data_IF_780242458043
#
_entry.id   IF_780242458043
#
_cell.length_a   1.000
_cell.length_b   1.000
_cell.length_c   1.000
_cell.angle_alpha   90.00
_cell.angle_beta   90.00
_cell.angle_gamma   90.00
#
_symmetry.space_group_name_H-M   'P 1'
#
loop_
_entity.id
_entity.type
_entity.pdbx_description
1 polymer ?
#
# COMPACT_ATOMS: atom_id res chain seq x y z
N UNK A 1 -46.65 -26.74 -49.81
CA UNK A 1 -46.45 -26.63 -48.33
C UNK A 1 -45.63 -25.87 -48.00
N UNK A 2 -44.54 -25.13 -48.90
CA UNK A 2 -43.22 -25.08 -48.93
C UNK A 2 -42.80 -23.72 -49.39
N UNK A 3 -44.14 -22.70 -48.94
CA UNK A 3 -43.84 -21.81 -49.24
C UNK A 3 -43.21 -20.54 -47.52
N UNK A 4 -43.09 -21.37 -46.30
CA UNK A 4 -43.02 -20.89 -45.15
C UNK A 4 -41.23 -21.37 -44.97
N UNK A 5 -40.63 -21.50 -45.89
CA UNK A 5 -38.90 -21.29 -45.68
C UNK A 5 -38.81 -20.04 -46.27
N UNK A 6 -39.29 -19.59 -47.09
CA UNK A 6 -38.67 -18.60 -48.10
C UNK A 6 -38.90 -17.30 -47.18
N UNK A 7 -39.78 -17.02 -45.96
CA UNK A 7 -39.39 -16.09 -45.33
C UNK A 7 -38.78 -16.24 -43.78
N UNK A 8 -38.04 -17.73 -43.46
CA UNK A 8 -37.57 -17.83 -41.99
C UNK A 8 -36.08 -17.42 -42.61
N UNK A 9 -35.63 -16.21 -42.12
CA UNK A 9 -34.77 -15.51 -42.03
C UNK A 9 -33.88 -16.08 -41.20
N UNK A 10 -33.79 -16.69 -40.13
CA UNK A 10 -33.07 -17.91 -39.27
C UNK A 10 -32.45 -18.99 -40.43
N UNK A 11 -33.15 -19.69 -40.73
CA UNK A 11 -32.96 -20.65 -42.30
C UNK A 11 -31.94 -19.81 -43.27
N UNK A 12 -32.42 -18.93 -43.71
CA UNK A 12 -31.61 -18.46 -44.61
C UNK A 12 -30.33 -17.50 -44.47
N UNK A 13 -29.56 -17.42 -42.74
CA UNK A 13 -28.38 -17.04 -42.07
C UNK A 13 -27.77 -18.39 -42.14
N UNK A 14 -28.99 -19.66 -42.25
CA UNK A 14 -27.91 -21.09 -41.62
C UNK A 14 -28.05 -21.11 -40.39
N UNK A 15 -28.85 -20.64 -39.87
CA UNK A 15 -28.83 -20.50 -38.15
C UNK A 15 -29.78 -22.07 -37.84
N UNK A 16 -29.41 -22.92 -36.84
CA UNK A 16 -29.98 -24.04 -36.54
C UNK A 16 -30.66 -23.52 -35.08
N UNK A 17 -32.05 -22.67 -35.25
CA UNK A 17 -32.60 -22.75 -33.55
C UNK A 17 -32.88 -23.81 -32.83
N UNK A 18 -33.32 -24.92 -33.25
CA UNK A 18 -33.18 -25.64 -32.10
C UNK A 18 -32.29 -26.27 -31.87
N UNK A 19 -30.87 -26.25 -32.44
CA UNK A 19 -29.74 -26.05 -31.86
C UNK A 19 -29.26 -25.37 -30.96
N UNK A 20 -29.63 -24.10 -31.32
CA UNK A 20 -29.18 -22.85 -30.56
C UNK A 20 -30.14 -22.81 -29.36
N UNK A 21 -30.98 -23.24 -29.68
CA UNK A 21 -31.92 -23.25 -28.15
C UNK A 21 -31.91 -24.64 -26.97
N UNK A 22 -31.17 -25.81 -27.67
CA UNK A 22 -30.32 -26.64 -26.83
C UNK A 22 -29.31 -26.40 -26.46
N UNK A 23 -28.09 -25.35 -27.17
CA UNK A 23 -27.52 -25.14 -26.35
C UNK A 23 -27.62 -24.38 -25.31
N UNK A 24 -28.57 -23.30 -25.48
CA UNK A 24 -28.88 -21.91 -24.64
C UNK A 24 -29.77 -22.74 -23.21
N UNK A 25 -30.27 -23.81 -23.63
CA UNK A 25 -30.36 -24.95 -22.45
C UNK A 25 -29.88 -25.52 -21.65
N UNK A 26 -28.61 -26.41 -22.39
CA UNK A 26 -27.89 -26.56 -22.03
C UNK A 26 -26.32 -25.78 -20.81
N UNK A 27 -26.44 -24.68 -21.25
CA UNK A 27 -25.46 -23.59 -20.44
C UNK A 27 -26.51 -22.85 -20.00
N UNK A 28 -27.78 -23.02 -19.84
CA UNK A 28 -28.39 -22.73 -18.66
C UNK A 28 -28.76 -23.58 -17.83
N UNK A 29 -28.42 -24.91 -18.47
CA UNK A 29 -29.15 -26.23 -17.12
C UNK A 29 -26.83 -26.11 -16.42
N UNK A 30 -26.05 -25.42 -16.58
CA UNK A 30 -24.64 -25.72 -16.25
C UNK A 30 -24.74 -24.16 -14.96
N UNK A 31 -25.62 -23.17 -15.59
CA UNK A 31 -25.50 -21.80 -14.68
C UNK A 31 -26.28 -21.35 -13.82
N UNK A 32 -27.64 -22.53 -13.38
CA UNK A 32 -28.57 -22.62 -13.15
C UNK A 32 -28.83 -24.01 -12.47
N UNK A 33 -28.08 -24.77 -12.56
CA UNK A 33 -27.81 -26.24 -12.11
C UNK A 33 -26.33 -26.35 -11.28
N UNK A 34 -25.87 -25.10 -11.56
CA UNK A 34 -24.71 -25.19 -10.13
C UNK A 34 -25.33 -24.69 -8.96
N UNK A 35 -25.95 -25.61 -8.01
CA UNK A 35 -25.74 -25.91 -7.23
C UNK A 35 -25.86 -24.26 -5.56
N UNK A 36 -27.25 -23.97 -6.12
CA UNK A 36 -27.02 -22.88 -4.95
C UNK A 36 -25.96 -24.14 -4.10
N UNK A 37 -25.45 -23.75 -3.54
CA UNK A 37 -24.89 -24.21 -2.64
C UNK A 37 -25.19 -23.43 -1.41
N UNK A 38 -26.04 -24.04 -0.77
CA UNK A 38 -27.05 -23.18 0.59
C UNK A 38 -26.28 -23.03 1.39
N UNK A 39 -25.16 -22.46 1.42
CA UNK A 39 -24.06 -22.55 2.52
C UNK A 39 -24.65 -23.08 3.71
N UNK A 40 -23.96 -24.06 4.23
CA UNK A 40 -24.46 -24.53 5.64
C UNK A 40 -24.17 -23.20 6.49
N UNK A 41 -24.60 -22.67 7.19
CA UNK A 41 -24.80 -21.78 8.57
C UNK A 41 -23.64 -21.73 8.96
N UNK A 42 -22.21 -21.69 8.81
CA UNK A 42 -21.16 -22.41 9.47
C UNK A 42 -20.54 -20.99 9.94
N UNK A 43 -20.03 -21.18 11.34
CA UNK A 43 -19.25 -19.63 12.07
C UNK A 43 -18.63 -19.75 11.62
N UNK A 44 -17.71 -18.88 10.37
CA UNK A 44 -16.34 -18.13 10.49
C UNK A 44 -15.44 -18.58 11.36
N UNK A 45 -15.56 -18.05 12.45
CA UNK A 45 -14.82 -18.00 13.83
C UNK A 45 -14.59 -19.41 14.05
N UNK A 46 -13.83 -19.79 14.89
CA UNK A 46 -13.96 -21.45 15.88
C UNK A 46 -14.97 -20.51 17.10
N UNK A 47 -15.93 -21.32 16.58
CA UNK A 47 -17.67 -20.88 17.64
C UNK A 47 -16.66 -21.72 19.35
N UNK A 48 -16.30 -22.20 19.81
CA UNK A 48 -15.65 -23.20 21.04
C UNK A 48 -14.94 -21.96 21.59
N UNK A 49 -13.80 -21.84 21.45
CA UNK A 49 -13.03 -20.99 21.98
C UNK A 49 -13.32 -19.13 22.03
N UNK A 50 -14.31 -19.16 21.47
CA UNK A 50 -14.76 -17.96 20.91
C UNK A 50 -16.13 -17.50 22.29
N UNK A 51 -16.79 -18.81 21.88
CA UNK A 51 -18.09 -18.81 23.60
C UNK A 51 -17.07 -18.97 24.79
N UNK A 52 -16.57 -19.33 24.75
CA UNK A 52 -16.01 -19.61 26.33
C UNK A 52 -15.41 -18.18 26.55
N UNK A 53 -15.02 -17.18 26.16
CA UNK A 53 -14.12 -16.11 26.17
C UNK A 53 -15.37 -15.04 26.31
N UNK A 54 -16.38 -15.30 25.41
CA UNK A 54 -17.50 -14.32 25.68
C UNK A 54 -18.54 -14.66 26.89
N UNK A 55 -18.52 -15.93 27.43
CA UNK A 55 -19.37 -16.22 29.14
C UNK A 55 -17.95 -15.46 29.94
N UNK A 56 -16.57 -15.93 29.78
CA UNK A 56 -15.82 -15.48 30.64
C UNK A 56 -15.68 -13.40 30.94
N UNK A 57 -16.28 -12.88 29.69
CA UNK A 57 -16.46 -11.61 29.53
C UNK A 57 -18.38 -11.22 30.61
N UNK A 58 -18.89 -11.86 29.74
CA UNK A 58 -20.17 -11.52 30.09
C UNK A 58 -20.81 -12.12 31.88
N UNK A 59 -20.04 -13.28 32.20
CA UNK A 59 -20.28 -13.25 33.85
C UNK A 59 -19.25 -11.85 34.45
N UNK A 60 -18.78 -11.52 34.22
CA UNK A 60 -17.93 -10.42 34.84
C UNK A 60 -19.27 -8.94 34.95
N UNK A 61 -19.90 -9.43 33.93
CA UNK A 61 -21.01 -7.74 33.73
C UNK A 61 -22.44 -9.13 34.34
N UNK A 62 -22.46 -9.70 35.22
CA UNK A 62 -23.54 -10.42 35.88
C UNK A 62 -24.61 -11.23 34.56
N UNK A 63 -24.28 -11.57 33.71
CA UNK A 63 -24.60 -13.09 33.00
C UNK A 63 -24.36 -13.60 32.67
N UNK A 64 -25.26 -14.61 32.97
CA UNK A 64 -25.10 -15.97 33.63
C UNK A 64 -24.38 -17.21 32.02
N UNK A 65 -25.66 -16.68 31.12
CA UNK A 65 -25.36 -17.54 29.89
C UNK A 65 -25.88 -16.72 28.56
N UNK A 66 -25.28 -17.52 27.57
CA UNK A 66 -25.06 -16.59 26.25
C UNK A 66 -25.24 -17.65 25.22
N UNK A 67 -26.53 -17.45 24.70
CA UNK A 67 -27.19 -18.44 23.19
C UNK A 67 -25.86 -18.61 22.46
N UNK A 68 -25.94 -20.09 21.83
CA UNK A 68 -25.10 -20.50 20.55
C UNK A 68 -24.79 -19.38 19.23
N UNK A 69 -26.28 -19.07 18.76
CA UNK A 69 -26.73 -18.30 18.15
C UNK A 69 -25.95 -16.69 17.85
N UNK A 70 -25.59 -16.41 19.45
CA UNK A 70 -25.32 -14.71 19.49
C UNK A 70 -23.85 -15.02 18.85
N UNK A 71 -23.04 -16.09 19.11
CA UNK A 71 -21.83 -16.41 18.70
C UNK A 71 -21.27 -16.25 17.30
N UNK A 72 -22.62 -17.20 16.53
CA UNK A 72 -22.57 -17.32 15.06
C UNK A 72 -23.10 -16.37 14.77
N UNK A 73 -23.93 -15.41 14.76
CA UNK A 73 -24.12 -13.96 14.31
C UNK A 73 -22.50 -12.94 14.69
N UNK A 74 -21.95 -13.13 15.94
CA UNK A 74 -20.92 -12.41 15.84
C UNK A 74 -19.91 -12.83 14.79
N UNK A 75 -19.96 -14.13 14.42
CA UNK A 75 -18.67 -14.29 13.81
C UNK A 75 -19.16 -14.20 12.30
N UNK A 76 -20.30 -14.02 12.20
CA UNK A 76 -20.58 -13.71 10.47
C UNK A 76 -20.93 -12.41 10.52
N UNK A 77 -20.91 -11.17 11.45
CA UNK A 77 -20.53 -10.01 11.29
C UNK A 77 -18.89 -9.63 11.05
N UNK A 78 -18.52 -10.40 11.80
CA UNK A 78 -17.25 -10.48 11.54
C UNK A 78 -16.22 -10.74 10.50
N UNK A 79 -16.96 -11.62 9.75
CA UNK A 79 -16.66 -12.26 8.52
C UNK A 79 -16.99 -10.79 7.47
N UNK A 80 -18.57 -10.53 7.67
CA UNK A 80 -18.82 -9.10 6.63
C UNK A 80 -17.45 -8.43 6.97
N UNK A 81 -17.19 -7.63 8.21
CA UNK A 81 -16.44 -6.29 8.55
C UNK A 81 -14.87 -6.80 7.73
N UNK A 82 -14.17 -8.05 7.58
CA UNK A 82 -13.53 -8.39 7.22
C UNK A 82 -13.56 -8.61 5.28
N UNK A 83 -14.96 -9.18 5.27
CA UNK A 83 -14.93 -8.79 3.70
C UNK A 83 -14.54 -7.06 3.34
N UNK A 84 -15.40 -6.21 4.02
CA UNK A 84 -15.35 -4.94 3.54
C UNK A 84 -13.50 -4.61 3.92
N UNK A 85 -13.05 -4.88 4.76
CA UNK A 85 -11.35 -4.52 4.74
C UNK A 85 -11.02 -5.21 3.48
N UNK A 86 -11.06 -6.18 3.23
CA UNK A 86 -10.23 -7.14 2.16
C UNK A 86 -11.28 -5.79 1.13
N UNK A 87 -11.90 -5.67 0.64
CA UNK A 87 -12.71 -4.70 -0.55
C UNK A 87 -11.69 -3.76 -0.87
N UNK A 88 -11.90 -2.87 0.37
CA UNK A 88 -11.02 -1.90 0.22
C UNK A 88 -9.40 -1.54 0.22
N UNK A 89 -9.06 -3.14 0.79
CA UNK A 89 -6.99 -3.01 0.15
C UNK A 89 -7.36 -3.34 -0.98
N UNK A 90 -8.37 -4.15 -1.77
CA UNK A 90 -8.52 -4.47 -3.28
C UNK A 90 -8.59 -3.11 -4.23
N UNK A 91 -9.24 -2.44 -3.45
CA UNK A 91 -9.07 -0.80 -4.85
C UNK A 91 -7.96 -0.13 -4.06
N UNK A 92 -6.97 -0.57 -3.00
CA UNK A 92 -5.79 0.56 -3.07
C UNK A 92 -4.89 -0.09 -3.62
N UNK A 93 -5.17 -1.63 -3.98
CA UNK A 93 -4.08 -2.37 -4.91
C UNK A 93 -4.25 -1.77 -6.38
N UNK A 94 -6.03 -1.57 -6.59
CA UNK A 94 -5.89 -1.37 -8.28
C UNK A 94 -5.08 0.19 -8.32
N UNK A 95 -5.53 1.05 -7.41
CA UNK A 95 -4.76 2.48 -7.57
C UNK A 95 -3.36 1.96 -7.33
N UNK A 96 -2.56 1.19 -7.04
CA UNK A 96 -1.02 0.83 -7.07
C UNK A 96 -0.89 0.47 -8.34
N UNK A 97 -1.90 -0.32 -9.16
CA UNK A 97 -1.23 -1.42 -10.20
C UNK A 97 -1.60 -0.18 -11.09
N UNK A 98 -2.48 0.64 -11.32
CA UNK A 98 -3.08 2.01 -12.02
C UNK A 98 -1.62 2.74 -12.43
N UNK A 99 -1.75 2.16 -13.80
CA UNK A 99 0.03 2.66 -14.31
C UNK A 99 -0.74 3.55 -15.64
N UNK A 100 -0.58 5.46 -16.30
CA UNK A 100 -0.92 5.93 -16.80
C UNK A 100 0.18 6.38 -17.67
N UNK A 101 2.11 6.17 -17.38
CA UNK A 101 3.01 6.20 -17.88
C UNK A 101 3.02 6.16 -19.50
N UNK A 102 2.20 4.87 -19.95
CA UNK A 102 2.19 4.23 -21.68
C UNK A 102 0.73 4.61 -21.97
N UNK A 103 -0.29 5.64 -21.46
CA UNK A 103 -1.19 5.69 -22.01
C UNK A 103 -1.53 7.09 -22.92
N UNK A 104 -1.83 7.24 -24.47
CA UNK A 104 -1.77 8.04 -24.97
C UNK A 104 -2.75 8.73 -24.66
N UNK A 105 -4.07 8.70 -23.80
CA UNK A 105 -4.60 9.59 -23.47
C UNK A 105 -4.27 10.69 -22.33
N UNK A 106 -3.34 10.14 -21.71
CA UNK A 106 -2.94 10.94 -20.51
C UNK A 106 -1.24 11.66 -20.57
N UNK A 107 -1.42 12.94 -20.40
CA UNK A 107 -0.05 13.89 -20.25
C UNK A 107 0.31 13.96 -18.72
N UNK A 108 1.92 14.19 -18.46
CA UNK A 108 2.33 14.80 -17.20
C UNK A 108 1.72 16.38 -16.90
N UNK A 109 0.98 16.74 -16.49
CA UNK A 109 0.35 17.78 -15.85
C UNK A 109 1.70 18.84 -15.09
N UNK A 110 1.91 17.61 -13.94
CA UNK A 110 3.39 18.48 -13.45
C UNK A 110 4.04 17.85 -12.61
N UNK A 111 5.52 17.58 -12.73
CA UNK A 111 6.26 16.48 -11.80
C UNK A 111 6.54 16.61 -10.58
N UNK A 112 6.17 17.29 -9.92
CA UNK A 112 6.31 17.57 -8.37
C UNK A 112 7.57 16.66 -7.77
N UNK A 113 7.65 15.44 -7.97
CA UNK A 113 8.23 14.33 -7.69
C UNK A 113 9.82 14.97 -8.18
N UNK A 114 9.91 14.89 -9.13
CA UNK A 114 11.30 15.92 -9.59
C UNK A 114 11.04 16.81 -9.24
N UNK A 115 10.37 17.48 -8.49
CA UNK A 115 11.07 19.47 -8.27
C UNK A 115 10.83 19.43 -6.72
N UNK A 116 10.59 17.87 -5.76
CA UNK A 116 10.99 17.71 -4.63
C UNK A 116 12.60 17.20 -4.65
N UNK A 117 12.75 16.25 -5.45
CA UNK A 117 13.91 15.59 -5.41
C UNK A 117 15.38 16.75 -5.71
N UNK A 118 14.95 17.44 -6.95
CA UNK A 118 15.62 19.19 -6.52
C UNK A 118 15.94 20.27 -4.90
N UNK A 119 14.63 20.40 -4.69
CA UNK A 119 14.93 20.92 -4.02
C UNK A 119 15.93 20.43 -2.40
N UNK A 120 15.47 18.76 -2.40
CA UNK A 120 16.54 17.95 -1.58
C UNK A 120 18.12 18.10 -1.74
N UNK A 121 18.03 17.96 -3.25
CA UNK A 121 19.43 18.64 -3.75
C UNK A 121 20.08 19.80 -3.06
N UNK A 122 19.41 20.65 -3.68
CA UNK A 122 19.82 22.04 -3.16
C UNK A 122 20.11 22.36 -1.54
N UNK A 123 18.60 21.54 -0.69
CA UNK A 123 19.61 21.69 0.43
C UNK A 123 20.57 20.93 1.22
N UNK A 124 20.92 20.07 0.29
CA UNK A 124 22.42 19.26 0.93
C UNK A 124 23.10 20.22 0.40
N UNK A 125 23.08 20.59 -0.71
CA UNK A 125 24.40 21.74 -1.31
C UNK A 125 24.57 22.99 0.00
N UNK A 126 23.56 23.67 0.31
CA UNK A 126 23.52 24.54 1.35
C UNK A 126 23.94 24.03 2.81
N UNK A 127 24.30 22.82 3.24
CA UNK A 127 24.51 22.03 3.95
C UNK A 127 25.98 21.89 4.10
N UNK A 128 26.62 21.39 2.87
CA UNK A 128 27.85 21.32 2.57
C UNK A 128 28.18 22.74 2.16
N UNK A 129 27.96 23.53 2.32
CA UNK A 129 28.14 25.30 2.09
C UNK A 129 28.52 25.97 3.36
N UNK A 130 28.21 25.20 4.42
CA UNK A 130 27.69 25.80 5.70
C UNK A 130 28.67 24.57 6.45
N UNK A 131 28.61 23.64 6.27
CA UNK A 131 29.95 22.99 6.89
C UNK A 131 31.08 23.33 6.95
N UNK A 132 31.83 23.64 4.85
CA UNK A 132 32.56 24.00 4.97
C UNK A 132 33.30 25.67 5.43
N UNK A 133 32.05 25.74 5.88
CA UNK A 133 31.88 28.01 6.14
C UNK A 133 32.49 27.56 7.89
N UNK A 134 31.88 26.84 7.81
CA UNK A 134 32.19 26.28 9.52
C UNK A 134 33.71 26.15 9.48
N UNK A 135 34.10 24.79 8.82
CA UNK A 135 35.24 24.07 9.06
C UNK A 135 36.29 25.27 8.89
N UNK A 136 36.57 26.45 7.68
CA UNK A 136 37.01 27.47 6.96
C UNK A 136 37.57 28.33 8.64
N UNK A 137 36.60 28.48 9.14
CA UNK A 137 36.65 29.78 10.09
C UNK A 137 36.96 28.75 11.41
N UNK A 138 36.98 27.28 11.59
CA UNK A 138 37.95 26.72 13.25
C UNK A 138 39.25 27.10 11.85
N UNK A 139 39.53 26.62 10.92
CA UNK A 139 41.21 26.79 10.45
C UNK A 139 41.75 27.45 10.68
N UNK A 140 40.98 28.77 10.71
CA UNK A 140 41.93 30.04 10.86
C UNK A 140 41.68 30.46 11.43
N UNK A 141 41.15 29.99 12.84
CA UNK A 141 41.15 29.93 14.60
C UNK A 141 42.15 29.28 14.82
N UNK A 142 42.46 28.71 14.39
CA UNK A 142 43.96 27.16 14.80
C UNK A 142 45.04 27.79 13.85
N UNK A 143 44.76 28.44 12.78
CA UNK A 143 46.34 28.83 12.10
C UNK A 143 46.47 30.36 12.97
N UNK A 144 45.54 31.36 13.10
CA UNK A 144 45.71 32.61 13.86
C UNK A 144 46.30 32.31 15.75
N UNK A 145 46.31 30.79 15.78
CA UNK A 145 46.44 30.95 17.22
C UNK A 145 48.13 30.01 17.36
N UNK A 146 48.23 29.69 16.23
CA UNK A 146 49.67 28.59 15.74
C UNK A 146 50.80 29.64 15.25
N UNK A 147 50.54 31.10 14.86
CA UNK A 147 51.06 32.32 13.90
C UNK A 147 51.63 32.95 15.45
N UNK A 148 50.83 33.19 16.95
CA UNK A 148 51.86 33.68 17.60
C UNK A 148 52.74 32.47 17.80
N UNK A 149 54.01 32.25 17.22
CA UNK A 149 55.14 32.20 17.95
C UNK A 149 55.44 32.25 19.43
N UNK A 150 55.43 30.74 20.14
CA UNK A 150 55.03 30.88 21.46
C UNK A 150 56.04 31.44 22.17
N UNK A 151 55.68 32.54 23.01
CA UNK A 151 56.68 33.42 24.03
C UNK A 151 57.50 33.06 23.89
N UNK A 152 57.87 31.88 24.71
CA UNK A 152 58.60 31.12 25.65
C UNK A 152 60.14 31.06 23.79
N UNK A 153 59.46 30.32 22.73
CA UNK A 153 60.75 29.66 21.73
C UNK A 153 61.16 31.34 21.28
N UNK A 154 60.43 32.47 21.04
CA UNK A 154 61.12 33.53 20.95
C UNK A 154 62.02 33.97 21.84
N UNK A 155 61.54 34.08 23.44
CA UNK A 155 62.47 34.03 24.22
C UNK A 155 63.59 33.26 24.09
N UNK A 156 63.62 32.15 24.14
CA UNK A 156 64.79 31.27 23.80
C UNK A 156 65.77 31.53 22.51
N UNK A 157 64.88 32.20 21.75
CA UNK A 157 66.16 32.49 20.45
C UNK A 157 66.43 34.29 20.55
N UNK A 158 66.29 34.26 21.77
CA UNK A 158 66.57 36.00 21.63
C UNK A 158 67.82 35.94 22.51
N UNK A 159 67.51 34.56 23.48
CA UNK A 159 68.84 34.62 24.63
C UNK A 159 69.65 33.42 24.46
N UNK A 160 69.71 32.57 23.11
CA UNK A 160 70.54 32.03 22.18
C UNK A 160 71.40 32.96 21.50
N UNK A 161 71.11 34.25 21.07
CA UNK A 161 71.48 35.20 19.69
C UNK A 161 72.41 36.47 20.98
N UNK A 162 72.46 36.13 22.04
CA UNK A 162 73.06 37.12 23.09
C UNK A 162 74.05 35.95 23.73
N UNK A 163 73.74 34.92 23.64
CA UNK A 163 75.23 33.88 24.17
C UNK A 163 76.24 33.68 23.08
N UNK A 164 75.68 33.94 21.89
CA UNK A 164 76.62 33.70 20.41
C UNK A 164 77.06 34.79 19.93
N UNK A 165 77.39 35.71 21.01
CA UNK A 165 78.14 37.38 20.93
C UNK A 165 78.98 37.10 22.14
#
# INVERSE_FOLDING_TARGET
RDDDDINDVASMAGVNLNEESARILATNSDLVGTQMQSCKDEPFLAAVPLHKRILETAKKLGITDVPAEVVTFISHATQSRLRTVIEKVTVITQHRMESYKDDEWYEQATDVRSQLKFFEQLERLEKQRKDEQEREILLKAAKSRSRQEDPEQARLKQKAKEVSR
#
